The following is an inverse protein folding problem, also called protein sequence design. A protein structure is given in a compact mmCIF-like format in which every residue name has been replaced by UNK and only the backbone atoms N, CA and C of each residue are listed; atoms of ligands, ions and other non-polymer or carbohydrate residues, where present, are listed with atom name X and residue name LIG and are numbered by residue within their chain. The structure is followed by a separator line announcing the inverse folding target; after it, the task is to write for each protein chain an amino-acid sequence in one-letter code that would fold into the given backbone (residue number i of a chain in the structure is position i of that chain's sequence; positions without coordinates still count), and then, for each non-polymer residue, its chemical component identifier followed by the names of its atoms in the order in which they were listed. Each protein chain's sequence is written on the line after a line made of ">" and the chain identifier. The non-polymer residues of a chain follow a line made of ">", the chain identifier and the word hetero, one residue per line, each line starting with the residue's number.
data_IF_324088681928
#
_entry.id   IF_324088681928
#
_cell.length_a   1.000
_cell.length_b   1.000
_cell.length_c   1.000
_cell.angle_alpha   90.00
_cell.angle_beta   90.00
_cell.angle_gamma   90.00
#
_symmetry.space_group_name_H-M   'P 1'
#
loop_
_entity.id
_entity.type
_entity.pdbx_description
1 polymer ?
#
# COMPACT_ATOMS: atom_id res chain seq x y z
N UNK A 1 -19.38 22.80 5.79
CA UNK A 1 -19.02 22.53 7.11
C UNK A 1 -17.50 22.36 7.74
N UNK A 2 -17.32 23.75 7.91
CA UNK A 2 -16.00 23.91 8.88
C UNK A 2 -15.49 22.95 10.16
N UNK A 3 -14.95 22.34 9.80
CA UNK A 3 -14.18 21.08 11.20
C UNK A 3 -13.92 22.12 12.63
N UNK A 4 -13.92 22.03 13.77
CA UNK A 4 -14.06 22.19 14.68
C UNK A 4 -12.41 22.65 14.49
N UNK A 5 -11.66 23.64 15.50
CA UNK A 5 -10.43 23.59 15.44
C UNK A 5 -9.43 22.74 15.88
N UNK A 6 -9.75 22.00 16.62
CA UNK A 6 -9.42 20.95 17.37
C UNK A 6 -9.05 19.81 16.28
N UNK A 7 -10.16 19.13 15.75
CA UNK A 7 -10.36 18.38 14.42
C UNK A 7 -9.81 18.93 13.62
N UNK A 8 -8.99 19.88 13.39
CA UNK A 8 -8.73 20.30 12.31
C UNK A 8 -6.98 19.79 12.72
N UNK A 9 -6.41 19.71 13.67
CA UNK A 9 -5.08 20.09 14.45
C UNK A 9 -5.14 19.20 14.30
N UNK A 10 -6.10 18.28 14.66
CA UNK A 10 -5.80 16.51 15.30
C UNK A 10 -5.42 15.64 13.61
N UNK A 11 -6.44 16.29 12.55
CA UNK A 11 -6.16 15.57 11.28
C UNK A 11 -4.80 16.12 10.38
N UNK A 12 -4.41 17.22 10.70
CA UNK A 12 -3.59 17.69 10.11
C UNK A 12 -2.49 17.31 10.57
N UNK A 13 -2.27 17.26 12.17
CA UNK A 13 -0.98 16.85 12.66
C UNK A 13 -0.81 15.31 12.20
N UNK A 14 -1.65 13.86 11.95
CA UNK A 14 -1.67 12.90 11.39
C UNK A 14 -1.12 12.69 10.13
N UNK A 15 -1.07 13.73 9.18
CA UNK A 15 -0.41 13.82 8.16
C UNK A 15 0.44 14.20 8.11
N UNK A 16 1.31 14.92 9.13
CA UNK A 16 1.99 15.59 8.81
C UNK A 16 3.17 14.31 9.44
N UNK A 17 4.23 13.59 8.31
CA UNK A 17 5.56 12.91 8.63
C UNK A 17 6.53 13.66 9.34
N UNK A 18 6.75 12.73 11.09
CA UNK A 18 7.48 13.41 11.85
C UNK A 18 8.53 13.49 11.31
N UNK A 19 9.26 14.48 11.91
CA UNK A 19 11.14 14.96 11.32
C UNK A 19 11.53 13.77 11.92
N UNK A 20 12.84 13.23 10.97
CA UNK A 20 12.92 12.00 10.99
C UNK A 20 12.65 11.11 10.06
N UNK A 21 11.52 10.96 9.70
CA UNK A 21 10.86 10.09 9.06
C UNK A 21 11.03 10.39 7.61
N UNK A 22 12.45 9.90 6.71
CA UNK A 22 12.46 9.60 5.25
C UNK A 22 11.41 8.95 4.61
N UNK A 23 10.72 9.54 3.93
CA UNK A 23 9.30 8.49 3.88
C UNK A 23 10.32 7.62 2.42
N UNK A 24 9.52 6.93 2.65
CA UNK A 24 10.13 5.31 1.84
C UNK A 24 10.49 5.79 0.28
N UNK A 25 11.31 6.30 0.38
CA UNK A 25 11.60 6.68 -1.86
C UNK A 25 11.71 4.80 -2.23
N UNK A 26 11.07 3.98 -2.45
CA UNK A 26 10.78 3.35 -3.21
C UNK A 26 12.34 3.50 -4.66
N UNK A 27 13.53 3.19 -4.51
CA UNK A 27 14.14 3.20 -5.55
C UNK A 27 14.54 1.72 -5.76
N UNK A 28 14.69 1.81 -7.36
CA UNK A 28 15.62 0.12 -7.50
C UNK A 28 13.88 -0.28 -8.65
N UNK A 29 13.78 -2.01 -8.53
CA UNK A 29 12.86 -2.94 -9.60
C UNK A 29 11.74 -2.43 -8.95
N UNK A 30 11.29 -2.40 -7.77
CA UNK A 30 9.70 -2.35 -7.30
C UNK A 30 8.96 -0.61 -7.35
N UNK A 31 9.91 -0.16 -7.93
CA UNK A 31 9.49 1.74 -8.51
C UNK A 31 8.37 2.07 -8.97
N UNK A 32 7.22 2.76 -9.02
CA UNK A 32 5.93 2.81 -9.73
C UNK A 32 6.16 2.56 -11.29
N UNK A 33 7.13 3.78 -11.20
CA UNK A 33 7.38 3.99 -12.59
C UNK A 33 8.36 2.58 -13.80
N UNK A 34 8.96 2.13 -13.29
CA UNK A 34 9.80 0.75 -13.75
C UNK A 34 9.40 -0.64 -13.14
N UNK A 35 8.15 -0.45 -12.43
CA UNK A 35 7.89 -1.73 -11.86
C UNK A 35 7.50 -2.97 -12.75
N UNK A 36 6.52 -2.50 -13.80
CA UNK A 36 5.83 -3.46 -14.73
C UNK A 36 7.25 -3.82 -15.64
N UNK A 37 8.06 -3.19 -16.00
CA UNK A 37 8.54 -3.52 -17.21
C UNK A 37 10.14 -4.39 -16.42
N UNK A 38 10.58 -3.83 -15.31
CA UNK A 38 11.35 -4.73 -14.33
C UNK A 38 11.00 -6.38 -14.39
N UNK A 39 9.90 -6.14 -13.77
CA UNK A 39 8.91 -7.52 -13.48
C UNK A 39 8.43 -8.75 -14.41
N UNK A 40 8.38 -8.03 -15.66
CA UNK A 40 8.41 -8.72 -16.94
C UNK A 40 9.66 -8.87 -17.04
N UNK A 41 10.69 -8.11 -16.99
CA UNK A 41 12.20 -8.86 -17.29
C UNK A 41 12.51 -9.53 -16.12
N UNK A 42 12.27 -9.67 -15.25
CA UNK A 42 12.29 -10.81 -14.29
C UNK A 42 11.98 -12.17 -14.17
N UNK A 43 10.63 -11.95 -14.15
CA UNK A 43 9.58 -12.98 -15.10
C UNK A 43 10.51 -13.85 -16.07
N UNK A 44 10.55 -13.42 -17.22
CA UNK A 44 11.33 -13.53 -18.59
C UNK A 44 12.87 -14.25 -18.16
N UNK A 45 13.63 -13.91 -17.37
CA UNK A 45 14.96 -14.71 -16.75
C UNK A 45 14.38 -15.56 -15.98
N UNK A 46 14.01 -15.24 -15.05
CA UNK A 46 13.31 -16.96 -14.36
C UNK A 46 12.80 -18.38 -14.98
N UNK A 47 12.32 -18.03 -16.28
CA UNK A 47 11.44 -18.60 -17.32
C UNK A 47 10.55 -18.77 -16.15
N UNK A 48 9.56 -17.88 -15.78
CA UNK A 48 8.47 -17.99 -14.83
C UNK A 48 7.57 -17.91 -15.64
N UNK A 49 6.28 -17.68 -16.43
CA UNK A 49 5.01 -17.37 -16.57
C UNK A 49 4.35 -16.54 -15.61
N UNK A 50 3.68 -15.35 -16.05
CA UNK A 50 3.32 -14.44 -15.06
C UNK A 50 2.04 -15.16 -14.53
N UNK A 51 1.77 -15.00 -13.03
CA UNK A 51 0.64 -15.12 -12.30
C UNK A 51 -0.64 -14.95 -13.18
N UNK A 52 -1.64 -16.07 -13.27
CA UNK A 52 -2.87 -15.41 -14.01
C UNK A 52 -3.85 -14.28 -12.99
N UNK A 53 -4.03 -13.22 -13.66
CA UNK A 53 -4.82 -12.03 -13.19
C UNK A 53 -5.59 -12.52 -11.89
N UNK A 54 -5.04 -12.26 -11.03
CA UNK A 54 -5.80 -12.41 -10.05
C UNK A 54 -7.07 -11.06 -9.91
N UNK A 55 -8.04 -11.45 -10.17
CA UNK A 55 -8.99 -10.32 -9.94
C UNK A 55 -9.13 -9.69 -9.02
N UNK A 56 -8.50 -8.57 -8.97
CA UNK A 56 -8.92 -8.06 -7.31
C UNK A 56 -10.44 -8.31 -7.00
N UNK A 57 -10.61 -9.19 -6.13
CA UNK A 57 -12.27 -8.78 -5.36
C UNK A 57 -12.26 -7.79 -4.94
N UNK A 58 -13.27 -6.88 -6.19
CA UNK A 58 -13.36 -5.19 -5.81
C UNK A 58 -14.16 -5.09 -4.26
N UNK A 59 -15.22 -6.23 -4.02
CA UNK A 59 -15.83 -6.50 -2.90
C UNK A 59 -14.96 -6.51 -1.39
N UNK A 60 -13.89 -7.15 -1.70
CA UNK A 60 -13.31 -7.67 -0.10
C UNK A 60 -13.16 -6.53 0.42
N UNK A 61 -13.61 -6.03 1.81
CA UNK A 61 -13.26 -5.09 2.34
C UNK A 61 -12.02 -6.17 3.13
N UNK A 62 -11.07 -4.62 2.68
CA UNK A 62 -9.46 -4.52 3.38
C UNK A 62 -9.38 -5.55 4.72
N UNK A 63 -10.54 -5.24 5.54
CA UNK A 63 -10.30 -4.93 6.77
C UNK A 63 -10.65 -6.70 7.70
N UNK A 64 -11.39 -7.19 6.54
CA UNK A 64 -12.30 -8.79 6.67
C UNK A 64 -10.65 -9.16 5.90
N UNK A 65 -10.14 -9.04 4.99
CA UNK A 65 -8.86 -9.87 4.38
C UNK A 65 -8.00 -10.23 5.33
N UNK A 66 -7.36 -8.88 6.14
CA UNK A 66 -7.08 -8.48 7.48
C UNK A 66 -7.22 -9.65 8.57
N UNK A 67 -8.26 -9.77 8.70
CA UNK A 67 -8.51 -10.51 10.35
C UNK A 67 -8.42 -11.62 9.50
N UNK A 68 -8.89 -12.50 8.53
CA UNK A 68 -8.87 -13.85 8.11
C UNK A 68 -7.15 -14.46 8.52
N UNK A 69 -6.25 -13.18 8.04
CA UNK A 69 -5.00 -13.69 7.78
C UNK A 69 -4.27 -13.78 9.08
N UNK A 70 -4.50 -12.76 9.68
CA UNK A 70 -3.94 -12.28 11.16
C UNK A 70 -4.47 -12.68 12.17
N UNK A 71 -5.75 -13.71 12.10
CA UNK A 71 -6.40 -14.02 13.49
C UNK A 71 -6.69 -12.67 14.79
N UNK A 72 -6.49 -11.06 13.87
CA UNK A 72 -6.33 -10.15 15.27
C UNK A 72 -7.31 -9.25 14.39
N UNK A 73 -8.10 -8.67 14.90
CA UNK A 73 -9.05 -7.66 14.53
C UNK A 73 -8.42 -5.75 14.13
N UNK A 74 -8.00 -5.47 12.98
CA UNK A 74 -7.47 -4.41 13.09
C UNK A 74 -7.67 -3.29 13.54
N UNK A 75 -6.68 -2.45 14.26
CA UNK A 75 -7.12 -1.52 15.43
C UNK A 75 -7.70 -0.08 14.38
N UNK A 76 -8.16 0.50 14.94
CA UNK A 76 -9.02 1.92 14.59
C UNK A 76 -8.69 2.96 14.65
#
# INVERSE_FOLDING_TARGET
>A
MRPQADEFVRRFLLHVLPPGFQGIRHFGMLTNRTREAKLQQGRHLLKSPAPAAATPDESEDYRDRYWLLSGAKMPS
#
